data_IF_401278854855
#
_entry.id   IF_401278854855
#
_cell.length_a   1.000
_cell.length_b   1.000
_cell.length_c   1.000
_cell.angle_alpha   90.00
_cell.angle_beta   90.00
_cell.angle_gamma   90.00
#
_symmetry.space_group_name_H-M   'P 1'
#
loop_
_entity.id
_entity.type
_entity.pdbx_description
1 polymer ?
#
# COMPACT_ATOMS: atom_id res chain seq x y z
N UNK A 1 45.65 -23.48 16.91
CA UNK A 1 45.83 -22.67 15.80
C UNK A 1 44.41 -23.64 15.05
N UNK A 2 43.45 -23.27 14.50
CA UNK A 2 42.20 -23.82 13.29
C UNK A 2 41.02 -23.15 13.88
N UNK A 3 40.92 -21.48 13.44
CA UNK A 3 40.39 -21.38 12.25
C UNK A 3 38.53 -20.77 12.82
N UNK A 4 38.54 -19.49 12.90
CA UNK A 4 37.05 -19.17 13.29
C UNK A 4 36.72 -18.60 11.83
N UNK A 5 35.73 -19.38 11.64
CA UNK A 5 34.90 -19.07 10.24
C UNK A 5 34.18 -18.28 10.85
N UNK A 6 34.03 -17.32 9.73
CA UNK A 6 33.07 -15.24 10.15
C UNK A 6 32.18 -15.86 9.13
N UNK A 7 31.37 -16.69 9.74
CA UNK A 7 29.97 -16.49 9.69
C UNK A 7 29.32 -15.17 9.04
N UNK A 8 29.40 -14.65 7.62
CA UNK A 8 28.51 -13.70 7.63
C UNK A 8 27.11 -13.50 7.65
N UNK A 9 26.54 -13.43 8.60
CA UNK A 9 24.87 -13.32 8.97
C UNK A 9 24.57 -12.17 8.62
N UNK A 10 24.07 -12.13 7.24
CA UNK A 10 22.81 -11.29 6.18
C UNK A 10 21.82 -10.93 7.19
N UNK A 11 21.70 -9.92 7.95
CA UNK A 11 20.42 -9.54 8.56
C UNK A 11 19.79 -8.44 7.74
N UNK A 12 18.42 -8.66 7.43
CA UNK A 12 17.67 -7.81 7.03
C UNK A 12 17.53 -6.89 7.75
N UNK A 13 17.36 -5.20 7.32
CA UNK A 13 17.25 -4.53 7.46
C UNK A 13 15.86 -4.42 8.35
N UNK A 14 15.31 -3.79 9.17
CA UNK A 14 13.78 -3.44 9.92
C UNK A 14 13.33 -2.99 8.52
N UNK A 15 13.74 -1.48 7.55
CA UNK A 15 13.03 -1.54 5.73
C UNK A 15 12.99 -2.64 4.93
N UNK A 16 14.02 -3.80 5.21
CA UNK A 16 14.20 -4.70 3.98
C UNK A 16 13.29 -5.80 4.64
N UNK A 17 12.67 -6.20 5.91
CA UNK A 17 11.72 -6.86 6.34
C UNK A 17 10.66 -6.38 6.31
N UNK A 18 10.34 -5.34 6.50
CA UNK A 18 9.19 -4.44 6.07
C UNK A 18 8.96 -4.67 4.44
N UNK A 19 9.68 -4.42 3.92
CA UNK A 19 9.73 -4.80 2.67
C UNK A 19 9.33 -5.86 1.82
N UNK A 20 9.91 -7.31 2.35
CA UNK A 20 9.66 -8.09 2.12
C UNK A 20 8.50 -8.77 2.66
N UNK A 21 8.23 -8.43 3.67
CA UNK A 21 6.49 -8.93 4.39
C UNK A 21 5.95 -8.29 3.48
N UNK A 22 5.24 -7.09 2.84
CA UNK A 22 4.51 -6.06 2.37
C UNK A 22 4.69 -6.71 1.28
N UNK A 23 5.60 -7.65 -0.02
CA UNK A 23 6.16 -8.31 -1.07
C UNK A 23 4.97 -9.56 -1.03
N UNK A 24 5.24 -9.85 0.14
CA UNK A 24 4.47 -11.40 0.43
C UNK A 24 2.86 -11.57 0.41
N UNK A 25 2.66 -9.71 1.23
CA UNK A 25 1.24 -9.75 1.32
C UNK A 25 0.81 -9.30 0.04
N UNK A 26 1.14 -8.84 -1.33
CA UNK A 26 0.90 -8.33 -2.30
C UNK A 26 1.36 -9.51 -3.86
N UNK A 27 1.84 -10.49 -3.21
CA UNK A 27 2.07 -11.61 -4.44
C UNK A 27 0.71 -12.55 -4.53
N UNK A 28 0.93 -13.44 -5.14
CA UNK A 28 0.31 -14.53 -6.19
C UNK A 28 -0.37 -15.05 -5.10
N UNK A 29 0.85 -15.20 -4.09
CA UNK A 29 -0.01 -16.55 -2.43
C UNK A 29 -0.55 -15.39 -1.60
N UNK A 30 -0.74 -13.70 -2.16
CA UNK A 30 -1.17 -12.71 -0.53
C UNK A 30 -2.40 -13.45 0.36
N UNK A 31 -2.57 -13.21 1.21
CA UNK A 31 -2.86 -13.85 2.36
C UNK A 31 -4.18 -12.69 2.82
N UNK A 32 -4.87 -11.80 1.44
CA UNK A 32 -5.22 -11.30 1.54
C UNK A 32 -6.46 -11.23 0.41
N UNK A 33 -8.02 -12.01 0.86
CA UNK A 33 -8.84 -11.71 -0.36
C UNK A 33 -8.85 -11.13 -1.27
N UNK A 34 -8.40 -11.25 -2.43
CA UNK A 34 -8.71 -10.19 -3.81
C UNK A 34 -10.40 -10.23 -3.81
N UNK A 35 -10.94 -10.62 -3.39
CA UNK A 35 -12.45 -10.99 -4.06
C UNK A 35 -12.72 -9.54 -3.22
N UNK A 36 -13.83 -8.82 -3.66
CA UNK A 36 -14.57 -7.23 -3.15
C UNK A 36 -15.49 -7.64 -2.04
N UNK A 37 -15.42 -7.10 -0.92
CA UNK A 37 -16.05 -7.35 -0.28
C UNK A 37 -17.03 -5.89 -0.15
N UNK A 38 -17.34 -5.46 -0.98
CA UNK A 38 -18.42 -4.39 -1.10
C UNK A 38 -18.60 -2.58 -0.72
N UNK A 39 -17.10 -2.60 -0.20
CA UNK A 39 -16.83 -1.73 0.32
C UNK A 39 -15.11 -1.49 -0.23
N UNK A 40 -15.25 0.44 -0.97
CA UNK A 40 -14.04 1.31 -1.65
C UNK A 40 -12.91 1.48 -0.79
N UNK A 41 -12.05 1.41 -1.09
CA UNK A 41 -10.44 1.94 -0.34
C UNK A 41 -10.17 3.04 -1.41
N UNK A 42 -10.50 4.13 -0.57
CA UNK A 42 -10.12 5.20 -1.17
C UNK A 42 -8.67 5.87 -0.19
N UNK A 43 -7.67 6.18 -0.78
CA UNK A 43 -6.34 6.16 -0.17
C UNK A 43 -5.74 7.89 -1.16
N UNK A 44 -5.45 8.56 0.10
CA UNK A 44 -4.93 10.18 -0.18
C UNK A 44 -3.60 9.97 -0.02
N UNK A 45 -3.39 10.39 -0.74
CA UNK A 45 -1.14 10.35 -0.69
C UNK A 45 -0.86 11.54 -1.49
N UNK A 46 -0.27 12.50 -0.24
CA UNK A 46 -0.34 13.80 -0.35
C UNK A 46 1.39 14.29 0.64
N UNK A 47 2.25 13.53 -0.32
CA UNK A 47 3.91 14.13 0.51
C UNK A 47 4.40 14.99 -0.37
N UNK A 48 5.05 15.91 0.68
CA UNK A 48 5.52 17.28 0.09
C UNK A 48 6.95 16.27 -0.80
N UNK A 49 7.65 17.58 -1.96
CA UNK A 49 8.61 17.32 -2.29
C UNK A 49 10.19 16.83 -1.89
N UNK A 50 10.24 16.86 -0.50
CA UNK A 50 11.40 16.67 0.11
C UNK A 50 11.12 15.01 0.26
N UNK A 51 9.60 14.76 0.24
CA UNK A 51 9.72 12.86 0.53
C UNK A 51 9.28 12.40 -0.31
N UNK A 52 10.09 12.95 -1.49
CA UNK A 52 9.51 12.05 -3.31
C UNK A 52 9.62 10.16 -3.47
N UNK A 53 11.12 10.20 -2.23
CA UNK A 53 11.39 9.24 -2.69
C UNK A 53 10.49 8.02 -1.43
N UNK A 54 9.86 8.42 -1.03
CA UNK A 54 9.06 7.62 -0.26
C UNK A 54 7.53 7.48 -0.93
N UNK A 55 7.15 9.02 -1.47
CA UNK A 55 5.94 8.98 -2.05
C UNK A 55 5.90 8.22 -3.43
N UNK A 56 6.56 8.01 -4.50
CA UNK A 56 6.78 7.31 -5.60
C UNK A 56 7.45 5.49 -4.64
N UNK A 57 7.34 5.31 -3.31
CA UNK A 57 7.76 3.98 -2.86
C UNK A 57 5.65 3.30 -2.54
N UNK A 58 5.35 4.56 -1.74
CA UNK A 58 4.04 3.95 -1.80
C UNK A 58 3.32 3.90 -2.76
N UNK A 59 3.03 4.69 -4.04
CA UNK A 59 2.73 5.06 -5.34
C UNK A 59 2.93 3.57 -6.32
N UNK A 60 4.01 3.20 -6.15
CA UNK A 60 4.76 1.94 -6.34
C UNK A 60 3.60 0.73 -5.73
N UNK A 61 3.86 0.63 -4.55
CA UNK A 61 3.12 -0.52 -3.54
C UNK A 61 1.47 -0.40 -4.08
N UNK A 62 0.72 0.99 -3.93
CA UNK A 62 -0.83 0.87 -4.27
C UNK A 62 -0.75 0.53 -5.80
N UNK A 63 -0.20 0.70 -7.02
CA UNK A 63 -0.56 0.03 -8.23
C UNK A 63 -0.35 -1.50 -8.26
N UNK A 64 0.65 -1.89 -6.91
CA UNK A 64 0.85 -3.70 -6.93
C UNK A 64 -0.57 -3.89 -6.10
N UNK A 65 -1.20 -3.16 -5.26
CA UNK A 65 -2.26 -3.68 -4.83
C UNK A 65 -3.48 -3.63 -5.24
N UNK A 66 -3.55 -3.12 -7.01
CA UNK A 66 -4.37 -3.31 -7.24
C UNK A 66 -5.31 -1.27 -7.12
N UNK A 67 -4.55 -0.74 -6.82
CA UNK A 67 -5.37 1.06 -7.21
C UNK A 67 -5.28 1.33 -7.90
N UNK A 68 -6.46 2.13 -8.64
CA UNK A 68 -6.17 2.79 -9.47
C UNK A 68 -6.29 4.53 -9.52
N UNK A 69 -5.50 5.47 -9.82
CA UNK A 69 -5.24 6.60 -9.76
C UNK A 69 -6.30 7.62 -10.56
N UNK A 70 -7.33 7.93 -9.69
CA UNK A 70 -8.15 9.11 -10.67
C UNK A 70 -7.93 10.19 -10.67
N UNK A 71 -6.80 10.96 -9.76
CA UNK A 71 -6.52 12.46 -9.39
C UNK A 71 -5.24 12.02 -8.81
N UNK A 72 -4.45 13.13 -8.98
CA UNK A 72 -3.42 13.15 -8.49
C UNK A 72 -3.04 12.38 -7.22
N UNK A 73 -3.23 12.58 -6.36
CA UNK A 73 -3.33 12.15 -5.00
C UNK A 73 -4.51 10.79 -4.70
N UNK A 74 -5.46 11.12 -5.30
CA UNK A 74 -6.79 9.68 -5.19
C UNK A 74 -6.28 8.79 -5.66
N UNK A 75 -6.66 7.67 -4.46
CA UNK A 75 -6.45 6.24 -5.10
C UNK A 75 -7.03 5.46 -4.62
N UNK A 76 -7.88 4.47 -5.62
CA UNK A 76 -9.01 4.07 -5.46
C UNK A 76 -8.99 2.58 -5.55
N UNK A 77 -9.72 1.93 -4.64
CA UNK A 77 -9.40 -0.06 -4.86
C UNK A 77 -11.10 -0.46 -4.42
N UNK A 78 -11.52 -1.76 -4.80
CA UNK A 78 -12.21 -2.61 -4.63
C UNK A 78 -11.45 -3.40 -3.48
N UNK A 79 -9.97 -3.62 -3.42
CA UNK A 79 -9.75 -4.96 -2.60
C UNK A 79 -9.30 -3.98 -1.39
N UNK A 80 -9.49 -5.24 -0.21
CA UNK A 80 -9.57 -4.94 1.10
C UNK A 80 -8.12 -4.56 1.72
N UNK A 81 -7.19 -3.80 0.89
CA UNK A 81 -5.96 -3.98 1.52
C UNK A 81 -5.80 -2.37 2.76
N UNK A 82 -6.55 -2.16 3.06
CA UNK A 82 -6.76 -0.98 4.30
C UNK A 82 -5.76 -1.32 5.72
N UNK A 83 -6.05 -2.58 5.84
CA UNK A 83 -5.36 -2.58 7.01
C UNK A 83 -3.20 -2.97 6.57
N UNK A 84 -3.12 -3.15 5.78
CA UNK A 84 -1.77 -3.06 5.01
C UNK A 84 -1.58 -1.64 4.78
N UNK A 85 -2.00 -0.62 4.45
CA UNK A 85 -1.74 0.67 4.48
C UNK A 85 -1.93 1.48 5.86
N UNK A 86 -2.80 1.33 6.91
CA UNK A 86 -3.04 1.60 7.84
C UNK A 86 -1.45 1.25 9.23
N UNK A 87 -1.29 0.09 8.53
CA UNK A 87 -0.04 -0.59 9.36
C UNK A 87 1.42 0.56 9.06
N UNK A 88 1.20 0.58 7.08
CA UNK A 88 2.19 1.54 6.37
C UNK A 88 2.34 2.61 7.10
N UNK A 89 0.97 3.22 6.82
CA UNK A 89 1.06 4.74 8.24
C UNK A 89 1.42 5.06 9.33
N UNK A 90 1.45 4.14 10.01
CA UNK A 90 2.05 3.72 11.47
C UNK A 90 3.30 3.56 11.29
N UNK A 91 3.74 2.51 10.86
CA UNK A 91 5.08 2.58 10.76
C UNK A 91 6.22 3.71 10.18
N UNK A 92 5.94 4.13 9.44
CA UNK A 92 6.32 5.36 8.85
C UNK A 92 6.18 6.93 9.35
N UNK A 93 5.00 7.08 9.93
CA UNK A 93 4.58 7.99 11.02
C UNK A 93 3.95 9.14 10.71
N UNK A 94 3.16 8.30 9.45
CA UNK A 94 2.00 9.47 8.80
C UNK A 94 0.66 9.61 9.51
N UNK A 95 0.65 11.22 9.36
CA UNK A 95 -0.80 12.00 9.67
C UNK A 95 -2.06 12.33 8.68
N UNK A 96 -1.65 13.07 7.97
CA UNK A 96 -2.52 13.59 7.13
C UNK A 96 -2.01 13.48 5.87
N UNK A 97 -0.96 12.85 5.76
CA UNK A 97 -0.11 12.71 4.62
C UNK A 97 -0.52 11.60 3.74
N UNK A 98 -1.21 10.69 4.76
CA UNK A 98 -1.63 9.32 3.94
C UNK A 98 -3.18 9.68 4.87
N UNK A 99 -4.24 9.77 3.83
CA UNK A 99 -5.31 9.07 4.65
C UNK A 99 -5.79 8.07 4.11
N UNK A 100 -7.03 7.24 4.74
CA UNK A 100 -7.42 5.74 3.94
C UNK A 100 -9.12 5.97 4.91
N UNK A 101 -9.33 5.96 3.57
CA UNK A 101 -11.21 5.78 3.49
C UNK A 101 -11.57 4.28 3.35
N UNK A 102 -12.63 3.83 4.10
CA UNK A 102 -13.03 2.72 3.66
C UNK A 102 -14.83 2.80 3.40
N UNK A 103 -15.41 2.87 2.37
CA UNK A 103 -16.63 3.30 2.24
C UNK A 103 -17.77 2.61 0.97
N UNK A 104 -19.14 2.37 1.27
CA UNK A 104 -20.10 1.98 0.75
C UNK A 104 -20.74 3.02 0.30
N UNK A 105 -20.48 4.41 0.65
CA UNK A 105 -21.63 5.43 0.61
C UNK A 105 -20.52 6.14 -0.84
N UNK A 106 -21.24 6.19 -1.66
CA UNK A 106 -21.00 6.92 -3.00
C UNK A 106 -22.13 7.54 -3.65
N UNK A 107 -22.07 8.47 -4.05
CA UNK A 107 -22.66 9.27 -5.13
C UNK A 107 -22.68 8.47 -6.23
N UNK A 108 -23.97 8.36 -7.66
CA UNK A 108 -23.74 7.48 -8.49
C UNK A 108 -23.29 7.88 -9.36
N UNK A 109 -22.78 9.24 -9.38
CA UNK A 109 -21.58 9.79 -10.66
C UNK A 109 -20.70 8.96 -9.78
N UNK A 110 -20.51 9.49 -8.87
CA UNK A 110 -18.47 8.79 -8.55
C UNK A 110 -18.17 6.98 -8.21
N UNK A 111 -19.91 6.74 -8.25
CA UNK A 111 -19.57 5.20 -8.18
C UNK A 111 -19.38 4.77 -9.79
N UNK A 112 -20.00 5.25 -10.62
CA UNK A 112 -19.90 5.01 -12.12
C UNK A 112 -18.67 5.27 -12.25
N UNK A 113 -17.87 6.32 -12.06
CA UNK A 113 -16.51 6.64 -12.67
C UNK A 113 -15.44 5.76 -12.15
N UNK A 114 -15.32 4.99 -10.66
CA UNK A 114 -15.06 4.26 -9.58
C UNK A 114 -15.18 2.82 -10.60
N UNK A 115 -15.99 2.53 -10.53
CA UNK A 115 -16.55 1.22 -11.77
C UNK A 115 -15.78 1.58 -12.98
N UNK A 116 -16.12 2.19 -13.59
CA UNK A 116 -14.82 2.74 -14.60
C UNK A 116 -13.58 2.79 -15.18
N UNK A 117 -12.99 3.22 -13.69
CA UNK A 117 -11.64 3.39 -13.50
C UNK A 117 -11.28 2.03 -13.46
N UNK A 118 -11.52 0.96 -12.97
CA UNK A 118 -11.51 -0.41 -11.90
C UNK A 118 -11.50 -1.50 -13.10
N UNK A 119 -12.39 -1.06 -14.27
CA UNK A 119 -12.36 -2.70 -15.06
C UNK A 119 -11.00 -2.58 -16.06
#
# INVERSE_FOLDING_TARGET
>A
MLDSGRENYVRLTKKGKTKLDTIRLLGEDALVPQTWDGFWRIIILDLPEERKSEREALRYLLKRANFVCIKNTVWISPHPYENLFMNIKKDLGFTAELMILVTDKLDEETKKAFLEAVR
#
